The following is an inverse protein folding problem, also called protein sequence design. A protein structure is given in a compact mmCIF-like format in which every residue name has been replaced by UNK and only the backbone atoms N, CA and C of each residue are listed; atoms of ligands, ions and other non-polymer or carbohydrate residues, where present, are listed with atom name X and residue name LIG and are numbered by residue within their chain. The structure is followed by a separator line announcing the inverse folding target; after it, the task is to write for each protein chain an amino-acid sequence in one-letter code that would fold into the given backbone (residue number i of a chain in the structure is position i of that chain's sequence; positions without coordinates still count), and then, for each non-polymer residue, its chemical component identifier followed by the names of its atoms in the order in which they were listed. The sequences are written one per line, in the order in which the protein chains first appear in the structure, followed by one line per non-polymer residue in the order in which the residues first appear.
data_IF_412064094396
#
_entry.id   IF_412064094396
#
_cell.length_a   1.000
_cell.length_b   1.000
_cell.length_c   1.000
_cell.angle_alpha   90.00
_cell.angle_beta   90.00
_cell.angle_gamma   90.00
#
_symmetry.space_group_name_H-M   'P 1'
#
loop_
_entity.id
_entity.type
_entity.pdbx_description
1 polymer ?
#
# COMPACT_ATOMS: atom_id res chain seq x y z
N UNK A 1 -4.71 -0.68 6.43
CA UNK A 1 -4.06 0.17 6.61
C UNK A 1 -4.47 0.83 4.71
N UNK A 2 -4.15 2.05 4.88
CA UNK A 2 -4.68 2.87 3.79
C UNK A 2 -3.00 3.75 3.27
N UNK A 3 -2.96 3.72 1.54
CA UNK A 3 -1.46 4.67 1.56
C UNK A 3 -2.71 5.54 0.38
N UNK A 4 -2.27 6.84 0.69
CA UNK A 4 -3.35 8.46 -0.24
C UNK A 4 -2.04 8.84 -0.45
N UNK A 5 -1.91 9.37 -2.01
CA UNK A 5 -1.42 10.02 -2.75
C UNK A 5 -1.38 11.41 -2.61
N UNK A 6 -0.74 12.48 -1.96
CA UNK A 6 -1.59 13.83 -2.01
C UNK A 6 -0.23 14.75 -2.83
N UNK A 7 -1.36 15.05 -3.75
CA UNK A 7 -0.62 16.64 -4.32
C UNK A 7 -0.22 17.92 -3.51
N UNK A 8 0.58 18.28 -3.70
CA UNK A 8 0.65 19.70 -2.92
C UNK A 8 1.06 21.00 -3.71
N UNK A 9 0.59 22.21 -3.26
CA UNK A 9 0.63 23.28 -4.15
C UNK A 9 2.02 23.67 -4.81
N UNK A 10 2.89 23.30 -4.34
CA UNK A 10 4.11 23.57 -4.95
C UNK A 10 4.39 22.69 -6.05
N UNK A 11 3.42 21.44 -6.45
CA UNK A 11 3.28 20.91 -7.83
C UNK A 11 4.40 19.34 -6.63
N UNK A 12 4.74 19.28 -5.70
CA UNK A 12 5.01 17.70 -5.49
C UNK A 12 4.32 17.02 -4.72
N UNK A 13 4.55 15.27 -4.70
CA UNK A 13 3.86 14.38 -4.29
C UNK A 13 3.99 13.75 -3.09
N UNK A 14 3.42 13.53 -2.13
CA UNK A 14 3.85 13.05 -0.76
C UNK A 14 2.86 11.54 -0.96
N UNK A 15 3.68 10.58 -0.28
CA UNK A 15 2.84 9.44 0.12
C UNK A 15 2.68 9.45 1.57
N UNK A 16 1.29 9.56 1.88
CA UNK A 16 1.00 9.16 3.37
C UNK A 16 0.41 7.73 3.50
N UNK A 17 0.96 6.74 4.26
CA UNK A 17 0.74 5.58 5.02
C UNK A 17 0.51 5.57 6.17
N UNK A 18 0.03 4.60 6.74
CA UNK A 18 -0.28 4.60 8.28
C UNK A 18 0.56 3.67 9.15
N UNK A 19 0.97 3.86 10.37
CA UNK A 19 1.30 2.46 11.16
C UNK A 19 1.32 2.89 12.62
N UNK A 20 0.84 2.08 13.65
CA UNK A 20 -0.02 2.08 14.55
C UNK A 20 -0.66 3.15 15.57
N UNK A 21 -1.53 3.40 14.02
CA UNK A 21 -2.79 4.69 14.31
C UNK A 21 -2.21 6.19 13.85
N UNK A 22 -0.92 6.17 14.03
CA UNK A 22 -0.15 7.19 13.09
C UNK A 22 -0.08 7.96 11.78
N UNK A 23 -0.37 8.97 11.41
CA UNK A 23 -0.56 9.10 9.68
C UNK A 23 0.65 9.18 9.17
N UNK A 24 2.03 8.97 8.95
CA UNK A 24 3.26 9.11 8.26
C UNK A 24 3.43 9.73 6.60
N UNK A 25 3.94 10.60 6.36
CA UNK A 25 4.50 11.28 5.34
C UNK A 25 5.72 11.35 4.63
N UNK A 26 5.99 10.70 3.00
CA UNK A 26 7.40 10.87 2.78
C UNK A 26 7.19 11.14 1.33
N UNK A 27 8.35 11.81 1.18
CA UNK A 27 8.48 11.74 -0.43
C UNK A 27 8.33 10.94 -1.45
N UNK A 28 7.11 11.16 -2.38
CA UNK A 28 7.29 10.14 -3.40
C UNK A 28 8.56 9.24 -4.17
N UNK A 29 9.45 10.07 -4.45
CA UNK A 29 10.74 9.79 -5.00
C UNK A 29 11.42 8.72 -3.79
N UNK A 30 11.36 9.42 -2.73
CA UNK A 30 12.45 8.65 -1.84
C UNK A 30 11.85 7.46 -1.43
N UNK A 31 10.43 6.99 -2.09
CA UNK A 31 9.38 5.55 -1.57
C UNK A 31 10.16 5.02 -2.90
N UNK A 32 10.44 5.53 -3.67
CA UNK A 32 9.92 5.16 -4.90
C UNK A 32 11.46 4.40 -5.35
N UNK A 33 12.40 5.35 -5.29
CA UNK A 33 13.70 4.65 -4.91
C UNK A 33 14.70 3.59 -3.56
N UNK A 34 13.77 3.79 -2.62
CA UNK A 34 13.86 2.45 -1.74
C UNK A 34 13.35 1.38 -2.30
N UNK A 35 12.07 1.48 -3.22
CA UNK A 35 11.86 0.07 -4.32
C UNK A 35 12.84 -0.24 -4.75
N UNK A 36 13.21 -0.01 -5.89
CA UNK A 36 13.58 -0.78 -6.38
C UNK A 36 15.50 0.33 -7.30
N UNK A 37 16.63 -0.62 -6.90
CA UNK A 37 18.15 -0.44 -7.98
C UNK A 37 17.87 0.47 -9.07
N UNK A 38 17.69 1.43 -9.46
CA UNK A 38 17.50 1.95 -10.49
C UNK A 38 18.33 3.49 -10.40
N UNK A 39 18.84 3.77 -11.40
CA UNK A 39 19.19 5.39 -11.81
C UNK A 39 18.25 5.94 -12.10
N UNK A 40 18.34 7.15 -11.79
CA UNK A 40 17.49 8.52 -11.72
C UNK A 40 16.44 8.65 -13.37
N UNK A 41 17.22 8.65 -14.40
CA UNK A 41 16.89 8.92 -15.84
C UNK A 41 16.13 7.65 -15.39
N UNK A 42 15.82 6.14 -15.52
CA UNK A 42 15.37 5.49 -15.49
C UNK A 42 13.63 5.51 -14.70
N UNK A 43 13.74 5.85 -13.30
CA UNK A 43 12.66 6.44 -12.96
C UNK A 43 11.89 7.63 -13.46
N UNK A 44 12.97 8.52 -14.01
CA UNK A 44 11.84 9.53 -14.73
C UNK A 44 11.08 9.11 -16.06
N UNK A 45 11.95 8.14 -16.68
CA UNK A 45 11.48 7.58 -17.85
C UNK A 45 10.35 7.00 -17.43
N UNK A 46 10.06 6.29 -16.46
CA UNK A 46 8.62 5.44 -16.20
C UNK A 46 7.46 6.87 -15.68
N UNK A 47 8.21 7.83 -14.67
CA UNK A 47 7.07 8.11 -14.78
C UNK A 47 6.89 9.19 -15.87
N UNK A 48 7.41 9.83 -16.98
CA UNK A 48 6.81 10.36 -18.19
C UNK A 48 6.20 9.44 -18.91
N UNK A 49 6.22 8.40 -19.22
CA UNK A 49 5.45 7.22 -19.82
C UNK A 49 4.53 8.11 -20.04
N UNK A 50 4.08 8.36 -21.44
CA UNK A 50 2.79 8.26 -22.26
C UNK A 50 2.25 10.17 -21.54
N UNK A 51 3.21 11.03 -20.96
CA UNK A 51 2.63 12.23 -20.55
C UNK A 51 3.89 13.50 -20.76
N UNK A 52 4.73 12.67 -21.85
CA UNK A 52 6.22 13.66 -22.22
C UNK A 52 5.53 14.94 -22.95
N UNK A 53 4.22 15.29 -23.69
CA UNK A 53 3.68 16.36 -24.01
C UNK A 53 3.53 17.35 -23.09
N UNK A 54 3.24 16.98 -21.59
CA UNK A 54 2.37 17.77 -20.65
C UNK A 54 3.79 18.58 -20.14
N UNK A 55 4.13 19.76 -20.39
CA UNK A 55 5.16 20.52 -19.72
C UNK A 55 5.31 20.56 -18.41
N UNK A 56 3.87 20.97 -17.75
CA UNK A 56 3.99 21.48 -16.57
C UNK A 56 4.31 19.72 -15.60
N UNK A 57 3.58 19.00 -15.95
CA UNK A 57 3.99 17.67 -15.19
C UNK A 57 5.12 17.25 -15.61
N UNK A 58 6.12 17.67 -16.54
CA UNK A 58 7.29 17.75 -16.65
C UNK A 58 8.22 18.09 -15.59
N UNK A 59 7.91 19.33 -15.63
CA UNK A 59 8.50 20.16 -14.53
C UNK A 59 8.31 19.91 -13.14
N UNK A 60 7.10 19.38 -12.70
CA UNK A 60 7.01 18.68 -11.47
C UNK A 60 7.75 17.66 -10.82
N UNK A 61 7.58 16.59 -11.91
CA UNK A 61 8.66 15.45 -11.73
C UNK A 61 10.20 15.83 -11.57
N UNK A 62 10.57 16.98 -12.51
CA UNK A 62 11.87 17.21 -12.21
C UNK A 62 12.26 17.87 -10.92
N UNK A 63 11.14 18.85 -10.79
CA UNK A 63 11.46 19.74 -9.18
C UNK A 63 11.32 18.41 -8.18
N UNK A 64 10.36 17.46 -8.12
CA UNK A 64 10.70 16.08 -7.36
C UNK A 64 12.27 15.57 -7.11
N UNK A 65 12.74 15.21 -8.23
CA UNK A 65 13.76 14.81 -8.47
C UNK A 65 15.16 15.64 -7.89
N UNK A 66 14.68 16.96 -8.32
CA UNK A 66 15.72 18.00 -7.64
C UNK A 66 15.79 18.00 -6.07
N UNK A 67 14.43 18.41 -5.36
CA UNK A 67 14.52 18.19 -4.07
C UNK A 67 14.57 17.54 -3.18
N UNK A 68 15.02 15.95 -3.80
CA UNK A 68 15.22 14.43 -3.32
C UNK A 68 17.12 14.34 -3.41
N UNK A 69 17.79 15.23 -4.16
CA UNK A 69 18.99 15.33 -4.81
C UNK A 69 20.00 16.71 -3.79
N UNK A 70 18.95 17.78 -3.54
CA UNK A 70 18.81 18.28 -2.47
C UNK A 70 19.38 17.93 -1.37
N UNK A 71 18.63 16.55 -0.72
CA UNK A 71 18.99 16.02 0.53
C UNK A 71 20.41 15.06 0.39
N UNK A 72 21.19 15.16 -0.50
CA UNK A 72 21.77 14.17 -1.07
C UNK A 72 21.28 12.64 -0.75
N UNK A 73 20.46 12.52 -1.21
CA UNK A 73 20.07 10.82 -1.33
C UNK A 73 19.46 10.53 -2.88
N UNK A 74 21.05 9.34 -3.11
CA UNK A 74 21.29 9.84 -4.97
C UNK A 74 21.27 8.21 -4.75
N UNK A 75 21.88 7.30 -4.33
CA UNK A 75 21.60 5.70 -4.29
C UNK A 75 20.54 5.50 -2.84
N UNK A 76 19.96 4.27 -3.76
CA UNK A 76 18.67 3.30 -3.28
C UNK A 76 19.37 3.09 -1.34
N UNK A 77 20.56 2.43 -1.23
CA UNK A 77 21.08 2.19 -0.05
C UNK A 77 21.23 3.65 0.92
N UNK A 78 21.48 4.80 0.45
CA UNK A 78 21.38 6.07 1.34
C UNK A 78 20.08 6.32 1.68
N UNK A 79 18.85 6.04 0.76
CA UNK A 79 17.34 6.41 0.85
C UNK A 79 16.85 5.21 1.59
N UNK A 80 17.20 3.96 1.22
CA UNK A 80 16.77 3.34 2.40
C UNK A 80 17.22 3.22 3.56
N UNK A 81 18.84 3.74 4.02
CA UNK A 81 19.10 4.00 5.36
C UNK A 81 18.55 5.19 5.81
N UNK A 82 18.43 6.49 5.08
CA UNK A 82 17.33 7.80 5.79
C UNK A 82 16.23 7.47 6.69
N UNK A 83 15.42 6.47 5.52
CA UNK A 83 13.97 5.96 5.48
C UNK A 83 14.06 5.17 7.02
N UNK A 84 15.30 4.14 7.19
CA UNK A 84 15.54 3.29 8.54
C UNK A 84 15.96 4.38 9.42
N UNK A 85 16.71 5.20 9.27
CA UNK A 85 17.23 6.20 10.74
C UNK A 85 15.84 6.75 11.20
N UNK A 86 14.78 7.53 10.37
CA UNK A 86 13.46 7.67 10.63
C UNK A 86 12.75 7.39 11.38
N UNK A 87 12.44 5.88 11.07
CA UNK A 87 11.15 4.79 11.41
C UNK A 87 12.08 3.84 12.36
N UNK A 88 12.88 3.82 12.22
CA UNK A 88 13.28 3.02 13.14
C UNK A 88 13.17 2.57 14.77
N UNK A 89 12.96 4.46 15.34
CA UNK A 89 12.34 4.27 16.68
C UNK A 89 10.73 4.15 16.87
N UNK A 90 10.02 4.18 16.25
CA UNK A 90 8.75 4.25 15.69
C UNK A 90 8.34 2.91 15.62
N UNK A 91 9.27 1.74 15.09
CA UNK A 91 8.70 0.66 14.59
C UNK A 91 9.02 -0.62 15.71
N UNK A 92 8.39 -0.54 17.23
CA UNK A 92 8.37 -0.93 18.46
C UNK A 92 8.17 -2.90 17.91
N UNK A 93 8.03 -3.62 16.76
CA UNK A 93 7.99 -4.16 16.58
C UNK A 93 9.58 -4.95 16.52
N UNK A 94 10.28 -4.25 15.53
CA UNK A 94 11.64 -4.89 15.61
C UNK A 94 12.34 -4.94 17.10
N UNK A 95 13.60 -5.55 16.98
CA UNK A 95 14.37 -5.43 18.55
C UNK A 95 15.19 -3.89 18.37
N UNK A 96 16.04 -3.61 19.52
CA UNK A 96 16.48 -2.50 19.74
C UNK A 96 17.71 -2.76 18.86
N UNK A 97 18.61 -4.07 18.02
CA UNK A 97 19.81 -4.06 17.97
C UNK A 97 19.40 -3.80 16.37
N UNK A 98 18.23 -3.94 15.57
CA UNK A 98 17.66 -3.93 14.61
C UNK A 98 18.28 -2.94 13.75
N UNK A 99 18.61 -3.37 12.21
CA UNK A 99 19.25 -2.27 11.53
C UNK A 99 18.15 -1.10 10.98
N UNK A 100 19.10 0.01 10.60
CA UNK A 100 17.80 0.71 9.67
C UNK A 100 17.79 0.26 8.28
N UNK A 101 18.36 -0.51 7.68
CA UNK A 101 17.73 -1.21 6.72
C UNK A 101 16.80 -2.43 7.01
N UNK A 102 16.90 -3.01 8.06
CA UNK A 102 16.01 -4.06 8.54
C UNK A 102 14.33 -3.35 8.61
N UNK A 103 14.58 -2.36 8.99
CA UNK A 103 13.31 -1.23 9.44
C UNK A 103 12.99 -0.57 8.17
N UNK A 104 13.76 -0.15 7.54
CA UNK A 104 13.08 0.28 6.38
C UNK A 104 12.31 -1.08 5.23
N UNK A 105 12.57 -2.33 5.67
CA UNK A 105 12.66 -3.62 4.43
C UNK A 105 11.15 -3.77 5.49
N UNK A 106 11.23 -3.77 6.49
CA UNK A 106 9.42 -4.16 7.51
C UNK A 106 8.48 -2.64 7.24
N UNK A 107 8.87 -1.61 7.14
CA UNK A 107 8.16 -0.56 6.43
C UNK A 107 7.22 -0.86 4.90
N UNK A 108 8.30 -1.44 4.40
CA UNK A 108 7.90 -1.12 2.67
C UNK A 108 6.76 -2.45 2.45
N UNK A 109 7.62 -3.84 3.30
CA UNK A 109 6.94 -4.73 3.24
C UNK A 109 4.97 -4.40 3.70
N UNK A 110 5.25 -4.11 5.40
CA UNK A 110 4.38 -4.16 5.99
C UNK A 110 3.38 -2.87 5.81
N UNK A 111 3.41 -1.73 5.34
CA UNK A 111 2.87 0.07 4.96
C UNK A 111 2.81 0.03 4.08
N UNK A 112 3.53 0.23 2.76
CA UNK A 112 3.64 0.22 1.38
C UNK A 112 2.64 -0.57 0.56
N UNK A 113 1.88 -0.26 -0.45
CA UNK A 113 1.34 -1.42 -0.85
C UNK A 113 0.90 -3.09 -0.40
N UNK A 114 0.63 -3.59 0.56
CA UNK A 114 0.80 -4.41 0.83
C UNK A 114 -0.26 -5.74 0.13
N UNK A 115 -0.72 -5.36 -0.68
CA UNK A 115 -1.36 -6.40 -1.35
C UNK A 115 -0.54 -6.94 -2.37
N UNK A 116 1.00 -6.19 -2.76
CA UNK A 116 1.86 -6.81 -3.89
C UNK A 116 2.73 -6.81 -3.16
N UNK A 117 3.41 -8.41 -3.31
CA UNK A 117 4.62 -8.79 -2.85
C UNK A 117 5.97 -8.30 -3.68
N UNK A 118 6.07 -8.26 -4.25
CA UNK A 118 7.35 -7.42 -5.61
C UNK A 118 6.89 -5.93 -5.46
N UNK A 119 8.55 -5.41 -5.08
CA UNK A 119 8.72 -3.99 -5.38
C UNK A 119 8.84 -3.29 -6.43
N UNK A 120 9.02 -4.00 -7.63
CA UNK A 120 8.82 -3.56 -9.04
C UNK A 120 7.46 -3.47 -9.14
N UNK A 121 6.62 -4.76 -8.68
CA UNK A 121 5.09 -4.12 -9.16
C UNK A 121 4.57 -3.05 -8.47
N UNK A 122 5.11 -2.55 -6.79
CA UNK A 122 5.13 -1.86 -6.20
C UNK A 122 5.12 -0.22 -6.66
N UNK A 123 6.14 -0.58 -7.55
CA UNK A 123 7.04 0.65 -7.90
C UNK A 123 6.04 1.38 -9.48
N UNK A 124 5.38 0.14 -9.96
CA UNK A 124 4.59 0.45 -11.18
C UNK A 124 3.45 0.81 -10.70
N UNK A 125 2.93 -0.19 -9.24
CA UNK A 125 1.61 0.26 -9.00
C UNK A 125 1.31 2.33 -8.52
N UNK A 126 3.00 2.66 -7.62
CA UNK A 126 2.80 4.36 -7.22
C UNK A 126 3.25 4.99 -8.50
N UNK A 127 3.57 4.77 -9.65
CA UNK A 127 3.52 5.23 -10.90
C UNK A 127 2.50 5.62 -11.29
N UNK A 128 1.90 4.81 -11.75
CA UNK A 128 0.28 4.76 -12.07
C UNK A 128 -0.36 5.59 -11.14
N UNK A 129 -0.65 5.50 -10.29
CA UNK A 129 -1.00 6.31 -9.25
C UNK A 129 -0.73 7.64 -9.25
N UNK A 130 0.36 8.41 -9.65
CA UNK A 130 0.79 9.29 -9.76
C UNK A 130 0.33 9.82 -10.78
N UNK A 131 0.48 9.23 -11.83
CA UNK A 131 -0.07 9.54 -13.30
C UNK A 131 -1.16 10.27 -12.82
N UNK A 132 -2.08 9.35 -12.97
CA UNK A 132 -3.38 9.93 -12.50
C UNK A 132 -3.82 10.67 -11.39
N UNK A 133 -2.79 11.04 -10.51
CA UNK A 133 -3.13 11.87 -9.35
C UNK A 133 -2.89 13.45 -10.03
N UNK A 134 -1.96 13.58 -11.24
CA UNK A 134 -1.77 14.85 -12.18
C UNK A 134 -2.35 14.76 -13.06
N UNK A 135 -3.54 13.67 -13.76
CA UNK A 135 -4.90 13.88 -14.65
C UNK A 135 -5.73 14.40 -13.46
N UNK A 136 -6.04 13.80 -12.28
CA UNK A 136 -7.36 14.55 -11.43
C UNK A 136 -7.14 16.01 -11.72
N UNK A 137 -5.57 16.24 -11.25
CA UNK A 137 -5.23 17.77 -10.49
C UNK A 137 -5.35 18.73 -11.81
N UNK A 138 -5.40 18.49 -13.51
CA UNK A 138 -5.14 18.99 -14.50
C UNK A 138 -7.19 18.92 -14.87
N UNK A 139 -7.82 18.22 -14.06
CA UNK A 139 -9.21 18.03 -14.99
C UNK A 139 -9.66 17.21 -15.90
N UNK A 140 -8.63 16.47 -16.18
CA UNK A 140 -8.23 15.59 -17.34
C UNK A 140 -9.27 14.45 -16.89
N UNK A 141 -9.25 14.07 -15.53
CA UNK A 141 -10.39 12.98 -14.88
C UNK A 141 -11.61 13.34 -14.42
N UNK A 142 -12.60 12.64 -14.46
CA UNK A 142 -13.35 13.12 -12.98
C UNK A 142 -13.54 12.69 -11.48
N UNK A 143 -13.79 13.61 -10.77
CA UNK A 143 -13.91 13.38 -9.46
C UNK A 143 -14.80 11.72 -8.68
N UNK A 144 -14.34 10.76 -8.70
CA UNK A 144 -15.12 9.54 -8.30
C UNK A 144 -15.81 9.36 -7.09
N UNK A 145 -16.91 9.59 -6.68
CA UNK A 145 -17.53 9.32 -5.24
C UNK A 145 -17.26 8.45 -4.45
N UNK A 146 -17.00 8.74 -3.40
CA UNK A 146 -16.77 7.59 -2.16
C UNK A 146 -17.97 6.62 -2.05
N UNK A 147 -18.99 6.92 -2.04
CA UNK A 147 -20.78 6.69 -2.25
C UNK A 147 -20.76 5.81 -2.86
N UNK A 148 -20.21 5.57 -4.48
CA UNK A 148 -20.29 4.59 -5.83
C UNK A 148 -20.33 3.32 -5.11
N UNK A 149 -21.19 2.18 -5.42
CA UNK A 149 -21.02 1.06 -5.00
C UNK A 149 -19.71 0.49 -5.99
N UNK A 150 -19.75 1.14 -7.05
CA UNK A 150 -18.53 0.12 -7.53
C UNK A 150 -16.91 0.73 -7.17
N UNK A 151 -16.83 1.48 -6.16
CA UNK A 151 -15.72 1.08 -5.70
C UNK A 151 -15.43 0.82 -4.22
N UNK A 152 -17.21 0.24 -3.44
CA UNK A 152 -17.17 -0.31 -2.38
C UNK A 152 -16.65 -1.56 -2.21
N UNK A 153 -16.61 -2.30 -0.94
CA UNK A 153 -16.17 -3.65 -1.15
C UNK A 153 -17.37 -4.13 0.45
N UNK A 154 -18.05 -5.12 1.07
CA UNK A 154 -18.58 -5.34 1.61
C UNK A 154 -17.60 -6.23 2.83
N UNK A 155 -17.09 -5.72 3.67
CA UNK A 155 -16.34 -6.17 4.68
C UNK A 155 -17.27 -7.60 5.57
N UNK A 156 -17.24 -8.94 5.06
CA UNK A 156 -18.10 -9.92 5.51
C UNK A 156 -17.64 -9.98 6.76
N UNK A 157 -18.73 -10.49 7.52
CA UNK A 157 -18.96 -11.20 9.27
C UNK A 157 -16.97 -11.87 9.65
N UNK A 158 -16.99 -12.53 8.95
CA UNK A 158 -16.37 -13.85 9.31
C UNK A 158 -14.68 -13.49 9.32
N UNK A 159 -14.85 -12.37 7.90
CA UNK A 159 -13.13 -11.91 7.62
C UNK A 159 -13.14 -10.62 9.17
N UNK A 160 -14.09 -10.24 9.82
CA UNK A 160 -14.24 -8.95 10.54
C UNK A 160 -13.51 -9.84 11.78
N UNK A 161 -14.14 -11.10 12.17
CA UNK A 161 -14.15 -11.60 13.07
C UNK A 161 -12.43 -12.20 13.35
N UNK A 162 -11.84 -12.68 11.82
CA UNK A 162 -10.53 -13.11 11.74
C UNK A 162 -9.60 -11.86 11.94
N UNK A 163 -10.05 -10.51 11.48
CA UNK A 163 -9.12 -9.64 11.99
C UNK A 163 -9.62 -8.99 13.56
N UNK A 164 -10.23 -9.45 14.09
CA UNK A 164 -10.40 -9.26 15.89
C UNK A 164 -9.21 -10.45 16.43
N UNK A 165 -9.86 -11.53 15.98
CA UNK A 165 -8.91 -12.58 16.39
C UNK A 165 -7.23 -12.00 16.15
N UNK A 166 -6.99 -11.78 14.63
CA UNK A 166 -5.52 -11.29 14.52
C UNK A 166 -4.79 -10.61 15.86
N UNK A 167 -5.49 -9.77 15.64
CA UNK A 167 -5.15 -8.44 16.51
C UNK A 167 -5.21 -9.37 17.84
N UNK A 168 -5.89 -9.83 18.57
CA UNK A 168 -5.69 -10.20 19.95
C UNK A 168 -4.89 -11.07 20.17
N UNK A 169 -4.08 -12.40 18.94
CA UNK A 169 -2.74 -13.26 19.13
C UNK A 169 -1.72 -11.87 18.78
N UNK A 170 -2.19 -10.84 18.45
CA UNK A 170 -0.43 -10.28 18.24
C UNK A 170 -0.15 -9.65 19.60
N UNK A 171 -1.42 -8.79 20.25
CA UNK A 171 -1.35 -8.23 21.66
C UNK A 171 -1.12 -9.42 22.35
N UNK A 172 -1.23 -10.90 22.19
CA UNK A 172 -1.14 -11.76 23.47
C UNK A 172 0.35 -11.72 23.46
N UNK A 173 1.16 -11.98 22.11
CA UNK A 173 2.25 -12.27 21.76
C UNK A 173 3.07 -10.91 22.37
N UNK A 174 2.55 -9.73 22.10
CA UNK A 174 2.97 -8.39 22.99
C UNK A 174 3.39 -8.16 24.08
N UNK A 175 2.25 -8.68 24.55
CA UNK A 175 2.34 -8.79 26.48
C UNK A 175 3.31 -9.67 27.08
N UNK A 176 3.70 -10.99 26.03
CA UNK A 176 4.84 -11.99 26.48
C UNK A 176 5.71 -11.40 26.59
N UNK A 177 6.36 -11.32 25.28
CA UNK A 177 7.19 -10.27 24.97
C UNK A 177 7.44 -9.27 26.14
N UNK A 178 6.63 -8.17 26.32
CA UNK A 178 6.84 -7.04 27.71
C UNK A 178 7.12 -8.32 28.88
N UNK A 179 6.59 -9.02 29.46
CA UNK A 179 6.68 -10.04 30.45
C UNK A 179 8.35 -10.48 30.56
N UNK A 180 8.32 -11.04 29.25
CA UNK A 180 9.76 -11.75 29.48
C UNK A 180 10.57 -10.44 29.17
N UNK A 181 10.67 -9.62 29.02
CA UNK A 181 11.86 -8.22 28.66
C UNK A 181 11.78 -7.91 30.49
N UNK A 182 10.69 -7.52 31.07
CA UNK A 182 10.59 -7.04 32.42
C UNK A 182 11.33 -8.04 33.64
N UNK A 183 11.53 -9.41 33.45
CA UNK A 183 11.92 -10.45 33.92
C UNK A 183 13.26 -10.68 33.74
N UNK A 184 13.69 -10.39 32.61
CA UNK A 184 14.86 -10.31 31.76
C UNK A 184 15.72 -8.84 32.54
N UNK A 185 15.42 -8.25 33.10
CA UNK A 185 15.65 -6.83 33.54
C UNK A 185 15.94 -6.74 35.40
N UNK A 186 14.74 -7.78 36.21
CA UNK A 186 15.10 -8.16 37.16
C UNK A 186 16.65 -9.30 38.09
N UNK A 187 17.14 -9.24 36.86
CA UNK A 187 18.22 -10.26 36.85
C UNK A 187 18.09 -11.74 37.17
N UNK A 188 16.88 -12.21 37.02
CA UNK A 188 16.68 -13.50 37.16
C UNK A 188 17.48 -14.52 36.19
N UNK A 189 17.93 -15.43 36.11
CA UNK A 189 17.93 -15.84 35.38
C UNK A 189 17.09 -16.79 34.03
N UNK A 190 16.91 -16.52 33.12
CA UNK A 190 15.63 -16.88 32.50
C UNK A 190 15.75 -18.39 31.73
N UNK A 191 15.46 -18.94 32.72
CA UNK A 191 15.01 -20.80 32.51
C UNK A 191 13.96 -20.81 32.15
N UNK A 192 14.32 -20.81 30.78
CA UNK A 192 12.92 -21.97 29.68
C UNK A 192 12.19 -23.02 30.19
N UNK A 193 11.45 -22.83 31.64
CA UNK A 193 10.68 -24.46 32.22
C UNK A 193 10.04 -24.16 31.68
N UNK A 194 9.42 -25.18 31.62
CA UNK A 194 7.81 -25.51 30.93
C UNK A 194 6.67 -24.79 31.93
N UNK A 195 6.71 -24.85 32.94
CA UNK A 195 5.86 -24.32 34.17
C UNK A 195 5.94 -22.85 34.56
N UNK A 196 7.56 -22.60 34.28
CA UNK A 196 7.61 -20.68 33.74
C UNK A 196 6.77 -20.43 32.51
N UNK A 197 7.04 -21.05 31.43
CA UNK A 197 6.48 -20.46 29.91
C UNK A 197 5.09 -20.96 30.17
N UNK A 198 4.30 -21.55 31.03
CA UNK A 198 2.77 -21.71 31.07
C UNK A 198 2.54 -20.48 32.16
N UNK A 199 3.47 -19.95 32.95
CA UNK A 199 2.93 -18.53 34.21
C UNK A 199 2.61 -17.71 33.38
N UNK A 200 4.12 -17.43 32.44
CA UNK A 200 4.10 -16.22 31.46
C UNK A 200 3.12 -16.26 30.45
N UNK A 201 2.15 -17.18 30.24
CA UNK A 201 1.51 -17.46 28.89
C UNK A 201 0.44 -16.93 29.26
N UNK A 202 -0.35 -17.47 30.52
CA UNK A 202 -0.92 -17.13 31.76
C UNK A 202 -1.42 -15.80 32.33
N UNK A 203 0.12 -15.24 32.11
CA UNK A 203 0.25 -13.62 32.75
C UNK A 203 -0.57 -12.81 31.45
N UNK A 204 -0.59 -13.61 29.87
CA UNK A 204 -0.76 -12.56 29.12
C UNK A 204 -2.23 -12.17 28.64
N UNK A 205 -3.14 -12.99 29.81
CA UNK A 205 -4.63 -13.21 29.49
C UNK A 205 -5.71 -14.29 28.71
N UNK A 206 -6.58 -14.51 28.90
CA UNK A 206 -7.45 -15.31 28.25
C UNK A 206 -7.84 -14.37 27.05
N UNK A 207 -7.62 -15.20 25.59
CA UNK A 207 -8.27 -14.63 23.71
C UNK A 207 -9.52 -15.20 24.04
N UNK A 208 -10.40 -16.19 25.08
CA UNK A 208 -11.46 -16.28 24.66
C UNK A 208 -12.63 -15.39 25.81
N UNK A 209 -12.20 -14.46 26.90
CA UNK A 209 -12.80 -13.74 27.21
C UNK A 209 -13.02 -12.54 26.38
N UNK A 210 -11.64 -12.16 25.85
CA UNK A 210 -11.97 -10.65 24.72
C UNK A 210 -12.67 -11.11 23.88
N UNK A 211 -12.80 -12.50 23.35
CA UNK A 211 -13.58 -12.48 21.75
C UNK A 211 -15.17 -12.87 22.16
N UNK A 212 -15.48 -13.53 23.43
CA UNK A 212 -16.33 -13.33 24.17
C UNK A 212 -17.37 -12.07 24.04
N UNK A 213 -16.39 -11.02 24.89
CA UNK A 213 -16.58 -9.69 25.01
C UNK A 213 -17.12 -8.97 23.77
N UNK A 214 -16.16 -9.30 22.37
CA UNK A 214 -16.50 -8.65 21.23
C UNK A 214 -18.07 -9.24 20.53
N UNK A 215 -18.39 -10.51 20.73
CA UNK A 215 -19.45 -11.50 19.93
C UNK A 215 -20.80 -10.71 21.29
N UNK A 216 -20.62 -10.55 22.64
CA UNK A 216 -21.70 -10.36 22.89
C UNK A 216 -22.31 -8.72 23.32
N UNK A 217 -21.28 -7.94 23.16
CA UNK A 217 -21.34 -6.72 23.26
C UNK A 217 -21.30 -5.62 21.85
N UNK A 218 -20.73 -6.38 20.81
CA UNK A 218 -20.00 -6.22 19.44
C UNK A 218 -19.00 -4.87 19.17
N UNK A 219 -18.66 -4.61 20.44
CA UNK A 219 -17.42 -3.68 20.68
C UNK A 219 -16.47 -4.14 20.76
N UNK A 220 -15.73 -3.59 19.47
CA UNK A 220 -14.29 -4.02 19.18
C UNK A 220 -13.57 -2.91 19.72
N UNK A 221 -12.79 -2.96 20.02
CA UNK A 221 -11.92 -2.04 21.38
C UNK A 221 -10.92 -1.72 20.68
N UNK A 222 -10.89 -2.27 19.24
CA UNK A 222 -9.32 -1.85 18.70
C UNK A 222 -9.60 -1.72 17.54
N UNK A 223 -8.65 0.10 17.47
CA UNK A 223 -8.78 0.50 16.47
C UNK A 223 -8.52 0.83 14.94
N UNK A 224 -7.35 -0.59 14.82
CA UNK A 224 -6.89 -1.10 13.52
C UNK A 224 -8.10 -1.97 12.59
N UNK A 225 -9.70 -2.20 12.97
CA UNK A 225 -10.30 -2.71 12.31
C UNK A 225 -11.22 -1.75 11.48
N UNK A 226 -10.55 -0.03 10.88
CA UNK A 226 -10.86 0.00 9.79
C UNK A 226 -9.91 -1.22 8.64
N UNK A 227 -11.14 -1.47 7.59
CA UNK A 227 -10.26 -2.58 6.85
C UNK A 227 -8.75 -2.93 6.92
N UNK A 228 -8.23 -3.50 6.83
CA UNK A 228 -7.05 -3.93 6.58
C UNK A 228 -7.08 -4.60 4.94
N UNK A 229 -9.00 -4.57 4.22
CA UNK A 229 -8.99 -4.73 3.15
C UNK A 229 -7.80 -3.71 1.93
N UNK A 230 -7.51 -4.18 1.20
CA UNK A 230 -7.71 -4.12 0.27
C UNK A 230 -8.01 -2.55 -0.38
N UNK A 231 -8.20 -1.99 -0.28
CA UNK A 231 -8.97 -0.63 -0.34
C UNK A 231 -8.08 -0.07 -0.99
N UNK A 232 -7.63 0.07 -2.04
CA UNK A 232 -7.04 1.17 -3.04
C UNK A 232 -7.98 2.01 -3.35
N UNK A 233 -8.36 2.83 -2.67
CA UNK A 233 -9.18 4.23 -3.46
C UNK A 233 -7.87 5.37 -3.99
N UNK A 234 -7.02 4.41 -5.06
CA UNK A 234 -7.23 5.05 -6.27
C UNK A 234 -7.96 5.05 -7.03
N UNK A 235 -9.07 5.83 -6.82
CA UNK A 235 -10.26 5.97 -7.62
C UNK A 235 -10.24 5.26 -8.92
N UNK A 236 -10.65 4.39 -8.63
CA UNK A 236 -10.52 3.46 -9.73
C UNK A 236 -10.77 4.21 -11.32
N UNK A 237 -10.43 4.06 -12.67
CA UNK A 237 -9.87 5.05 -13.69
C UNK A 237 -11.30 5.96 -13.67
N UNK A 238 -11.46 7.30 -13.25
CA UNK A 238 -12.59 8.04 -13.71
C UNK A 238 -12.42 8.32 -15.14
N UNK A 239 -13.84 8.66 -15.63
CA UNK A 239 -13.99 8.69 -16.71
C UNK A 239 -13.19 9.95 -17.15
N UNK A 240 -12.46 9.97 -18.41
CA UNK A 240 -11.82 10.91 -19.35
C UNK A 240 -12.91 11.63 -20.31
N UNK A 241 -13.43 12.76 -19.85
CA UNK A 241 -14.66 13.32 -20.98
C UNK A 241 -13.84 13.88 -21.99
N UNK A 242 -14.40 12.85 -23.12
CA UNK A 242 -14.11 13.20 -24.59
C UNK A 242 -14.79 14.31 -25.05
N UNK A 243 -15.07 14.88 -24.17
CA UNK A 243 -15.47 16.57 -25.07
C UNK A 243 -14.64 17.63 -24.86
N UNK A 244 -13.32 17.18 -24.32
CA UNK A 244 -12.59 18.81 -23.90
C UNK A 244 -10.71 18.24 -24.49
N UNK A 245 -10.61 17.14 -24.89
CA UNK A 245 -9.38 16.72 -25.18
C UNK A 245 -8.86 16.06 -26.43
N UNK A 246 -8.32 17.31 -27.02
CA UNK A 246 -8.02 17.22 -28.69
C UNK A 246 -6.79 15.90 -28.35
N UNK A 247 -7.17 15.05 -29.72
CA UNK A 247 -6.59 13.84 -30.07
C UNK A 247 -4.95 13.66 -29.77
N UNK A 248 -4.73 13.61 -28.64
CA UNK A 248 -3.57 13.67 -27.58
C UNK A 248 -3.64 11.74 -27.49
N UNK A 249 -3.05 10.77 -27.96
CA UNK A 249 -2.42 9.52 -27.68
C UNK A 249 -2.49 9.54 -26.07
N UNK A 250 -2.96 9.14 -25.22
CA UNK A 250 -2.93 9.01 -24.26
C UNK A 250 -2.33 7.45 -23.74
N UNK A 251 -1.02 7.20 -23.21
CA UNK A 251 -0.30 5.67 -23.21
C UNK A 251 -1.08 5.49 -21.85
N UNK A 252 -1.51 6.14 -21.14
CA UNK A 252 -2.79 4.97 -20.13
C UNK A 252 -4.02 4.61 -20.68
N UNK A 253 -3.69 4.44 -22.02
CA UNK A 253 -5.29 3.80 -23.29
C UNK A 253 -4.85 2.55 -22.46
N UNK A 254 -5.30 1.77 -21.68
CA UNK A 254 -5.28 -0.04 -20.96
C UNK A 254 -4.70 -0.52 -20.43
N UNK A 255 -4.38 -0.04 -19.49
CA UNK A 255 -3.47 -0.52 -18.65
C UNK A 255 -4.31 -1.75 -18.18
N UNK A 256 -3.85 -2.92 -18.06
CA UNK A 256 -4.37 -4.59 -17.31
C UNK A 256 -3.76 -4.43 -16.01
N UNK A 257 -4.96 -4.37 -15.27
CA UNK A 257 -4.62 -4.62 -13.91
C UNK A 257 -5.20 -6.11 -13.68
N UNK A 258 -4.47 -7.14 -12.64
CA UNK A 258 -5.25 -8.09 -11.98
C UNK A 258 -5.10 -7.62 -10.34
N UNK A 259 -6.24 -8.02 -9.76
CA UNK A 259 -5.36 -7.45 -7.77
C UNK A 259 -5.17 -7.04 -7.73
N UNK A 260 -4.49 -5.50 -8.39
CA UNK A 260 -4.49 -4.18 -8.43
C UNK A 260 -2.66 -4.58 -8.70
N UNK A 261 -2.21 -5.23 -9.45
CA UNK A 261 -1.00 -5.50 -9.84
C UNK A 261 -0.90 -4.99 -11.26
N UNK A 262 0.00 -4.07 -11.96
CA UNK A 262 -0.28 -4.04 -13.31
C UNK A 262 0.44 -5.11 -14.03
N UNK A 263 -0.46 -5.91 -15.01
CA UNK A 263 0.58 -7.07 -16.19
C UNK A 263 1.18 -6.43 -16.84
N UNK A 264 0.19 -5.55 -17.63
CA UNK A 264 0.74 -4.31 -18.92
C UNK A 264 -0.31 -3.38 -19.49
N UNK A 265 -0.13 -3.49 -21.01
CA UNK A 265 -0.48 -2.45 -21.42
C UNK A 265 -1.31 -3.14 -23.05
N UNK A 266 -2.60 -2.72 -23.07
CA UNK A 266 -3.17 -3.15 -24.28
C UNK A 266 -3.53 -2.30 -25.60
N UNK A 267 -3.24 -2.05 -26.85
CA UNK A 267 -3.84 -1.01 -27.69
C UNK A 267 -5.46 -0.94 -27.39
N UNK A 268 -5.79 0.10 -27.85
CA UNK A 268 -7.48 0.62 -27.59
C UNK A 268 -8.21 -0.03 -28.57
N UNK A 269 -7.58 -0.86 -29.85
CA UNK A 269 -8.22 -1.16 -30.85
C UNK A 269 -8.56 -2.30 -30.48
N UNK A 270 -7.68 -3.57 -29.88
CA UNK A 270 -7.69 -4.65 -29.40
C UNK A 270 -8.05 -4.60 -27.90
N UNK A 271 -8.35 -3.81 -27.19
CA UNK A 271 -8.97 -3.97 -25.41
C UNK A 271 -10.27 -4.66 -25.69
N UNK A 272 -11.50 -4.14 -26.36
CA UNK A 272 -12.92 -4.62 -26.63
C UNK A 272 -12.66 -5.76 -26.97
N UNK A 273 -11.91 -6.52 -28.30
CA UNK A 273 -11.65 -7.64 -28.45
C UNK A 273 -11.33 -8.92 -27.21
N UNK A 274 -10.37 -8.11 -26.79
CA UNK A 274 -9.64 -9.00 -26.23
C UNK A 274 -10.48 -9.08 -24.35
N UNK A 275 -10.92 -8.39 -24.23
CA UNK A 275 -12.37 -7.91 -23.20
C UNK A 275 -13.36 -9.27 -23.36
N UNK A 276 -13.82 -8.73 -24.48
CA UNK A 276 -14.82 -10.15 -24.92
C UNK A 276 -14.00 -11.66 -25.18
N UNK A 277 -13.27 -11.72 -25.64
CA UNK A 277 -12.50 -13.19 -25.48
C UNK A 277 -12.53 -13.26 -23.93
N UNK A 278 -12.06 -12.95 -23.12
CA UNK A 278 -11.77 -13.10 -21.72
C UNK A 278 -13.30 -13.79 -21.16
N UNK A 279 -14.24 -12.59 -21.90
CA UNK A 279 -15.58 -13.02 -20.83
C UNK A 279 -15.74 -14.73 -21.41
N UNK A 280 -15.42 -14.52 -22.67
CA UNK A 280 -15.94 -15.93 -23.72
C UNK A 280 -15.37 -17.27 -22.58
N UNK A 281 -14.13 -17.25 -22.54
CA UNK A 281 -13.45 -17.93 -21.88
C UNK A 281 -13.88 -18.23 -20.10
N UNK A 282 -14.26 -17.18 -19.72
CA UNK A 282 -15.32 -17.34 -18.52
C UNK A 282 -16.23 -18.32 -18.45
N UNK A 283 -16.77 -17.76 -19.38
CA UNK A 283 -18.41 -18.61 -19.58
C UNK A 283 -18.29 -20.21 -19.90
N UNK A 284 -17.43 -20.46 -20.73
CA UNK A 284 -17.04 -22.22 -20.77
C UNK A 284 -16.45 -22.28 -19.61
N UNK A 285 -15.80 -21.84 -18.74
CA UNK A 285 -15.03 -22.37 -17.23
C UNK A 285 -13.93 -22.92 -17.87
N UNK A 286 -13.01 -22.47 -18.66
CA UNK A 286 -11.56 -23.09 -18.78
C UNK A 286 -11.10 -22.61 -18.08
N UNK A 287 -9.92 -21.42 -18.32
CA UNK A 287 -9.33 -20.92 -17.56
C UNK A 287 -9.07 -19.50 -16.84
N UNK A 288 -10.87 -19.02 -17.04
CA UNK A 288 -11.48 -18.05 -15.96
C UNK A 288 -11.95 -18.47 -15.49
N UNK A 289 -12.31 -18.42 -13.90
CA UNK A 289 -13.05 -18.47 -12.70
C UNK A 289 -14.35 -17.94 -12.94
N UNK A 290 -15.39 -18.32 -13.10
CA UNK A 290 -16.95 -17.64 -13.23
C UNK A 290 -17.07 -17.01 -12.04
N UNK A 291 -16.29 -16.70 -11.33
CA UNK A 291 -16.66 -14.98 -10.15
C UNK A 291 -15.62 -14.15 -10.76
N UNK A 292 -14.76 -14.10 -11.74
CA UNK A 292 -13.95 -13.42 -11.66
C UNK A 292 -14.77 -11.92 -12.67
N UNK A 293 -14.24 -10.77 -12.04
CA UNK A 293 -14.94 -9.48 -12.52
C UNK A 293 -13.86 -8.81 -13.51
N UNK A 294 -14.86 -8.43 -14.86
CA UNK A 294 -14.03 -8.13 -15.96
C UNK A 294 -14.09 -6.86 -16.32
N UNK A 295 -14.04 -5.71 -16.23
CA UNK A 295 -14.10 -4.24 -16.44
C UNK A 295 -12.96 -3.60 -17.11
N UNK A 296 -13.65 -3.32 -18.42
CA UNK A 296 -13.02 -2.43 -19.35
C UNK A 296 -13.68 -1.03 -19.15
N UNK A 297 -12.49 0.20 -18.36
CA UNK A 297 -13.03 1.34 -18.49
C UNK A 297 -12.49 2.36 -19.76
N UNK A 298 -13.49 2.95 -20.78
CA UNK A 298 -13.24 3.50 -21.44
C UNK A 298 -13.66 5.09 -21.70
#
# INVERSE_FOLDING_TARGET
MNNVLHFLQNGTCKLMFSHRKTMYYAPLVLILKCLVDWPDHYIYRFLLHGMKNDLYYVNCIQNMLRELHEQELNTQAECRAYLGRMFRPKVVELPPWATDLEATEFLLKRCVMIHLDDYKDKFYGLVFMTQKLFDLVQNKCKVEGADAVMVQELQVGGHLYLQVLKERLQNLMYVIKLVLEKKARTGTTLTFNAAELQSIIRSAGSLEQKMETFISTGNAPSTNLLPDAWGFVCPVTPFLDRKQTEKLPHVLENCVFIDGRLVGYLPEDTAHKSMAYVRTLKVMSEDVPITTEIVLRV
#
